data_IF_555752793399
#
_entry.id   IF_555752793399
#
_cell.length_a   1.000
_cell.length_b   1.000
_cell.length_c   1.000
_cell.angle_alpha   90.00
_cell.angle_beta   90.00
_cell.angle_gamma   90.00
#
_symmetry.space_group_name_H-M   'P 1'
#
loop_
_entity.id
_entity.type
_entity.pdbx_description
1 polymer ?
#
# COMPACT_ATOMS: atom_id res chain seq x y z
N UNK A 1 -8.50 4.28 -14.49
CA UNK A 1 -8.35 5.12 -13.19
C UNK A 1 -6.99 5.16 -12.66
N UNK A 2 -6.55 6.43 -11.86
CA UNK A 2 -5.26 5.99 -10.93
C UNK A 2 -5.07 4.54 -10.63
N UNK A 3 -3.56 5.08 -10.58
CA UNK A 3 -2.68 3.64 -9.52
C UNK A 3 -1.78 4.58 -8.98
N UNK A 4 -2.16 4.03 -7.20
CA UNK A 4 -1.48 4.20 -6.27
C UNK A 4 -0.88 3.25 -5.94
N UNK A 5 0.54 3.31 -5.18
CA UNK A 5 1.45 2.31 -4.29
C UNK A 5 1.77 2.89 -3.14
N UNK A 6 0.87 1.95 -1.91
CA UNK A 6 1.24 2.29 -0.50
C UNK A 6 2.55 2.16 -0.12
N UNK A 7 3.48 3.64 0.16
CA UNK A 7 4.67 3.29 1.02
C UNK A 7 4.85 2.22 2.10
N UNK A 8 6.10 1.41 1.99
CA UNK A 8 5.81 0.66 3.57
C UNK A 8 6.71 1.49 4.15
N UNK A 9 6.94 2.85 4.14
CA UNK A 9 7.39 3.97 5.37
C UNK A 9 7.17 5.22 4.81
N UNK A 10 6.62 6.14 5.66
CA UNK A 10 6.42 7.14 5.31
C UNK A 10 7.24 8.14 5.19
N UNK A 11 8.06 8.03 6.33
CA UNK A 11 9.41 8.73 6.56
C UNK A 11 9.97 8.89 5.78
N UNK A 12 10.58 7.70 4.90
CA UNK A 12 11.83 7.66 3.38
C UNK A 12 10.90 8.34 2.42
N UNK A 13 10.11 8.58 1.95
CA UNK A 13 9.69 9.53 1.02
C UNK A 13 9.22 10.78 1.35
N UNK A 14 9.43 11.44 2.67
CA UNK A 14 9.85 12.85 3.49
C UNK A 14 11.01 13.55 3.53
N UNK A 15 11.79 12.48 3.45
CA UNK A 15 13.19 12.52 3.36
C UNK A 15 14.00 12.53 1.90
N UNK A 16 14.65 13.56 2.23
CA UNK A 16 15.31 13.99 0.46
C UNK A 16 16.38 12.77 0.74
N UNK A 17 15.77 11.50 0.22
CA UNK A 17 16.81 10.25 -0.22
C UNK A 17 17.27 10.14 -1.45
N UNK A 18 18.43 9.95 -1.69
CA UNK A 18 18.64 9.65 -2.96
C UNK A 18 18.18 8.41 -3.41
N UNK A 19 17.60 8.21 -5.17
CA UNK A 19 16.77 7.14 -5.68
C UNK A 19 17.42 5.59 -5.09
N UNK A 20 18.72 5.76 -5.14
CA UNK A 20 19.31 4.13 -5.20
C UNK A 20 18.87 3.68 -3.60
N UNK A 21 18.74 4.57 -2.81
CA UNK A 21 18.50 4.68 -1.74
C UNK A 21 17.04 4.30 -0.96
N UNK A 22 16.76 4.75 -1.60
CA UNK A 22 14.48 4.78 -1.37
C UNK A 22 14.52 3.38 -2.38
N UNK A 23 15.39 3.17 -3.40
CA UNK A 23 15.03 1.62 -4.09
C UNK A 23 15.55 0.71 -2.95
N UNK A 24 16.35 1.06 -2.39
CA UNK A 24 16.50 -0.41 -1.43
C UNK A 24 15.90 -0.77 -0.34
N UNK A 25 15.16 0.76 -0.07
CA UNK A 25 14.53 0.64 1.14
C UNK A 25 13.13 0.51 0.91
N UNK A 26 12.55 0.93 -0.16
CA UNK A 26 10.98 0.82 -0.87
C UNK A 26 10.88 -0.34 -1.96
N UNK A 27 11.87 -0.57 -2.58
CA UNK A 27 11.31 -1.53 -3.95
C UNK A 27 12.49 -2.55 -4.12
N UNK A 28 12.42 -3.30 -2.69
CA UNK A 28 13.48 -4.67 -2.66
C UNK A 28 12.78 -5.61 -2.58
N UNK A 29 12.97 -6.85 -3.31
CA UNK A 29 11.96 -7.94 -3.69
C UNK A 29 12.21 -8.89 -2.56
N UNK A 30 11.59 -9.99 -2.21
CA UNK A 30 11.65 -10.51 -1.07
C UNK A 30 12.97 -11.60 -1.43
N UNK A 31 13.80 -11.72 -2.70
CA UNK A 31 14.65 -12.54 -2.88
C UNK A 31 16.31 -11.32 -2.50
N UNK A 32 16.05 -9.75 -2.18
CA UNK A 32 17.65 -9.05 -1.84
C UNK A 32 17.49 -8.14 -2.68
N UNK A 33 17.23 -8.41 -4.23
CA UNK A 33 17.30 -7.49 -5.00
C UNK A 33 16.01 -6.90 -5.49
N UNK A 34 16.19 -6.03 -6.84
CA UNK A 34 15.02 -5.10 -7.29
C UNK A 34 13.93 -5.57 -7.19
N UNK A 35 12.35 -4.87 -6.90
CA UNK A 35 11.39 -5.38 -7.44
C UNK A 35 11.03 -4.78 -8.56
N UNK A 36 11.11 -5.93 -9.29
CA UNK A 36 10.37 -4.94 -11.16
C UNK A 36 9.13 -5.65 -10.97
N UNK A 37 8.76 -5.55 -10.18
CA UNK A 37 6.82 -6.13 -10.47
C UNK A 37 6.50 -5.29 -8.67
N UNK A 38 6.48 -3.75 -8.88
CA UNK A 38 6.24 -3.43 -7.71
C UNK A 38 4.48 -3.34 -7.69
N UNK A 39 3.77 -3.50 -6.69
CA UNK A 39 2.32 -3.62 -6.93
C UNK A 39 2.15 -1.85 -6.26
N UNK A 40 0.64 -2.20 -7.24
CA UNK A 40 0.01 -0.56 -7.18
C UNK A 40 -1.44 -1.27 -7.23
N UNK A 41 -2.21 -0.05 -6.95
CA UNK A 41 -3.84 -0.29 -6.98
C UNK A 41 -4.65 0.74 -7.65
N UNK A 42 -5.90 0.31 -8.42
CA UNK A 42 -6.09 0.88 -9.10
C UNK A 42 -7.42 1.57 -8.13
N UNK A 43 -7.14 3.15 -8.22
CA UNK A 43 -7.95 3.36 -7.61
C UNK A 43 -8.98 4.32 -7.84
N UNK A 44 -9.58 5.55 -7.17
CA UNK A 44 -10.59 6.88 -7.82
C UNK A 44 -10.09 7.80 -7.03
N UNK A 45 -8.90 7.22 -6.32
CA UNK A 45 -8.49 8.69 -5.85
C UNK A 45 -8.90 9.49 -4.59
N UNK A 46 -10.26 8.90 -4.23
CA UNK A 46 -10.86 9.58 -3.29
C UNK A 46 -10.46 8.84 -1.91
N UNK A 47 -10.55 9.65 -1.07
CA UNK A 47 -9.56 8.97 0.23
C UNK A 47 -10.49 7.88 1.26
N UNK A 48 -11.55 7.42 0.70
CA UNK A 48 -12.07 5.98 1.41
C UNK A 48 -11.63 4.83 0.35
N UNK A 49 -11.36 4.86 -1.18
CA UNK A 49 -11.24 3.83 -1.39
C UNK A 49 -9.53 3.85 -0.96
N UNK A 50 -8.92 4.71 -1.01
CA UNK A 50 -7.44 4.95 -0.49
C UNK A 50 -7.09 4.17 1.00
N UNK A 51 -8.04 4.87 2.01
CA UNK A 51 -8.19 4.50 2.93
C UNK A 51 -8.12 2.95 3.32
N UNK A 52 -9.42 2.48 2.55
CA UNK A 52 -10.04 1.12 2.56
C UNK A 52 -8.81 -0.36 2.04
N UNK A 53 -8.61 0.34 0.87
CA UNK A 53 -7.21 -0.58 0.16
C UNK A 53 -6.18 -0.70 1.11
N UNK A 54 -5.32 0.27 1.66
CA UNK A 54 -4.42 0.26 2.96
C UNK A 54 -5.11 -0.31 3.96
N UNK A 55 -5.65 0.18 4.63
CA UNK A 55 -6.25 -0.68 5.74
C UNK A 55 -6.10 -2.44 5.26
N UNK A 56 -6.82 -2.53 4.33
CA UNK A 56 -7.09 -4.47 4.08
C UNK A 56 -5.24 -4.54 3.60
N UNK A 57 -4.38 -3.92 2.75
CA UNK A 57 -3.26 -3.88 2.46
C UNK A 57 -2.36 -4.84 4.03
N UNK A 58 -2.52 -3.61 5.13
CA UNK A 58 -1.89 -3.74 6.03
C UNK A 58 -2.15 -4.19 7.14
N UNK A 59 -3.35 -4.96 7.00
CA UNK A 59 -3.78 -5.49 7.97
C UNK A 59 -2.95 -6.49 9.42
N UNK A 60 -1.94 -7.41 8.22
CA UNK A 60 -0.83 -7.82 9.18
C UNK A 60 0.22 -7.53 9.59
N UNK A 61 0.05 -5.55 9.99
CA UNK A 61 1.55 -4.69 10.06
C UNK A 61 0.82 -4.01 11.39
N UNK A 62 1.10 -3.70 12.71
CA UNK A 62 0.74 -2.70 13.13
C UNK A 62 0.83 -1.51 12.26
N UNK A 63 -0.04 -0.34 12.01
CA UNK A 63 -0.31 0.73 11.12
C UNK A 63 1.19 1.66 11.80
N UNK A 64 1.37 2.01 10.73
CA UNK A 64 2.67 3.78 11.47
C UNK A 64 1.68 4.79 11.67
N UNK A 65 2.41 5.89 12.72
CA UNK A 65 1.44 6.82 12.90
C UNK A 65 1.07 7.68 11.81
N UNK A 66 2.17 7.35 10.41
CA UNK A 66 1.73 8.34 8.87
C UNK A 66 2.01 6.80 7.92
N UNK A 67 0.98 6.41 7.14
CA UNK A 67 1.47 5.89 6.10
C UNK A 67 0.99 6.86 4.59
N UNK A 68 1.41 6.96 3.55
CA UNK A 68 1.22 7.32 2.64
C UNK A 68 0.59 6.81 1.28
N UNK A 69 -0.39 7.21 0.46
CA UNK A 69 -0.62 6.61 -1.00
C UNK A 69 0.07 7.64 -1.87
N UNK A 70 0.96 6.70 -2.53
CA UNK A 70 1.31 7.67 -3.87
C UNK A 70 0.99 7.36 -5.17
N UNK A 71 0.40 8.28 -5.95
CA UNK A 71 0.10 8.05 -6.80
C UNK A 71 1.02 7.95 -8.01
N UNK A 72 0.95 6.62 -8.74
CA UNK A 72 1.75 6.50 -9.67
C UNK A 72 1.69 6.92 -10.92
N UNK A 73 2.53 7.64 -11.66
CA UNK A 73 2.35 8.03 -13.38
C UNK A 73 3.07 6.64 -13.87
N UNK A 74 2.06 5.80 -14.44
CA UNK A 74 2.69 4.21 -14.89
C UNK A 74 2.48 5.03 -16.92
N UNK A 75 2.79 6.26 -16.92
CA UNK A 75 3.13 6.60 -18.23
C UNK A 75 4.08 5.54 -19.57
N UNK A 76 3.69 5.31 -19.99
CA UNK A 76 4.84 4.13 -21.10
C UNK A 76 4.89 2.89 -20.27
N UNK A 77 4.77 2.42 -19.11
CA UNK A 77 4.99 0.85 -18.40
C UNK A 77 3.18 0.12 -18.82
N UNK A 78 3.58 -1.28 -19.16
CA UNK A 78 3.02 -2.43 -18.92
C UNK A 78 2.60 -2.30 -17.45
N UNK A 79 1.24 -2.53 -17.37
CA UNK A 79 0.18 -2.61 -15.96
C UNK A 79 -0.32 -4.00 -15.87
N UNK A 80 -0.12 -5.20 -15.15
CA UNK A 80 -0.61 -6.26 -15.25
C UNK A 80 -1.56 -6.53 -13.99
N UNK A 81 -2.81 -7.17 -14.19
CA UNK A 81 -3.47 -7.96 -13.30
C UNK A 81 -2.96 -9.03 -12.66
N UNK A 82 -2.54 -9.16 -11.27
CA UNK A 82 -1.93 -10.28 -10.69
C UNK A 82 -3.14 -10.48 -9.56
N UNK A 83 -3.80 -11.22 -9.35
CA UNK A 83 -4.50 -11.24 -8.14
C UNK A 83 -3.78 -12.15 -7.45
N UNK A 84 -3.46 -10.84 -6.34
CA UNK A 84 -3.02 -11.31 -5.11
C UNK A 84 -3.27 -12.35 -4.11
N UNK A 85 -2.49 -12.79 -3.30
CA UNK A 85 -3.03 -13.06 -1.77
C UNK A 85 -3.65 -12.79 -0.92
N UNK A 86 -3.98 -11.68 -1.32
CA UNK A 86 -4.99 -10.29 -0.57
C UNK A 86 -5.85 -11.22 0.36
N UNK A 87 -6.00 -11.36 1.55
CA UNK A 87 -7.13 -11.59 2.35
C UNK A 87 -8.10 -11.05 2.06
N UNK A 88 -8.58 -9.91 1.74
CA UNK A 88 -9.76 -9.27 1.66
C UNK A 88 -9.92 -9.13 -0.10
N UNK A 89 -11.41 -9.13 -0.46
CA UNK A 89 -11.67 -9.33 -1.97
C UNK A 89 -11.18 -7.69 -2.62
N UNK A 90 -11.71 -6.47 -2.18
CA UNK A 90 -11.33 -5.46 -2.71
C UNK A 90 -10.38 -4.75 -2.77
N UNK A 91 -9.21 -5.00 -2.23
CA UNK A 91 -7.82 -4.62 -2.18
C UNK A 91 -7.69 -5.77 -3.68
N UNK A 92 -7.90 -6.96 -3.27
CA UNK A 92 -7.20 -8.22 -4.34
C UNK A 92 -7.62 -7.80 -5.31
N UNK A 93 -9.03 -7.21 -6.09
CA UNK A 93 -9.12 -7.40 -7.19
C UNK A 93 -9.03 -5.57 -7.46
N UNK A 94 -8.21 -4.80 -6.90
CA UNK A 94 -7.96 -3.31 -6.93
C UNK A 94 -6.35 -3.34 -7.46
N UNK A 95 -5.42 -5.08 -6.91
CA UNK A 95 -4.35 -5.00 -7.49
C UNK A 95 -3.74 -4.86 -8.64
N UNK A 96 -2.61 -4.65 -8.95
CA UNK A 96 -2.10 -4.36 -10.01
C UNK A 96 -0.62 -4.32 -9.53
N UNK A 97 0.20 -4.80 -11.10
CA UNK A 97 1.92 -4.98 -10.67
C UNK A 97 2.12 -4.28 -11.92
N UNK A 98 3.06 -3.05 -11.86
CA UNK A 98 4.28 -2.69 -12.81
C UNK A 98 5.02 -3.66 -13.54
N UNK A 99 5.12 -3.74 -14.44
CA UNK A 99 6.02 -4.69 -15.65
C UNK A 99 7.52 -3.52 -15.63
N UNK A 100 7.95 -3.84 -14.87
CA UNK A 100 9.67 -3.17 -15.29
C UNK A 100 10.67 -4.03 -15.80
N UNK A 101 11.13 -3.20 -16.41
CA UNK A 101 11.96 -4.26 -17.78
C UNK A 101 13.40 -4.64 -16.99
N UNK A 102 13.76 -3.86 -16.22
CA UNK A 102 15.41 -3.50 -15.47
C UNK A 102 14.97 -2.91 -14.65
N UNK A 103 16.56 -2.71 -13.96
CA UNK A 103 16.78 -1.94 -12.70
C UNK A 103 16.40 -0.33 -12.98
N UNK A 104 16.76 -0.27 -14.22
CA UNK A 104 17.26 1.19 -14.90
C UNK A 104 15.69 1.56 -15.18
N UNK A 105 15.00 0.98 -15.52
CA UNK A 105 13.63 0.99 -15.55
C UNK A 105 12.92 1.30 -14.53
N UNK A 106 13.30 0.53 -13.49
CA UNK A 106 13.22 1.23 -11.90
C UNK A 106 13.42 1.94 -11.42
N UNK A 107 14.53 2.58 -11.53
CA UNK A 107 14.86 4.12 -11.24
C UNK A 107 14.26 5.03 -11.62
N UNK A 108 14.35 4.93 -12.88
CA UNK A 108 13.28 5.94 -13.89
C UNK A 108 11.91 6.24 -13.14
N UNK A 109 11.05 4.55 -12.38
CA UNK A 109 9.55 4.90 -12.05
C UNK A 109 10.02 5.74 -11.19
N UNK A 110 11.04 5.14 -10.16
CA UNK A 110 11.06 6.31 -8.70
C UNK A 110 11.35 7.48 -8.58
N UNK A 111 12.07 7.92 -9.75
CA UNK A 111 12.56 9.32 -9.78
C UNK A 111 11.29 10.16 -10.28
N UNK A 112 10.32 9.26 -10.83
CA UNK A 112 9.14 10.35 -11.29
C UNK A 112 7.85 10.21 -10.40
N UNK A 113 7.85 9.23 -9.59
CA UNK A 113 7.31 9.05 -8.19
C UNK A 113 7.85 10.60 -7.30
N UNK A 114 9.04 10.40 -7.59
CA UNK A 114 9.99 11.94 -6.26
C UNK A 114 9.39 12.95 -6.82
N UNK A 115 9.19 13.15 -8.24
CA UNK A 115 8.93 14.49 -9.06
C UNK A 115 7.96 14.89 -9.03
N UNK A 116 6.97 13.99 -8.88
CA UNK A 116 5.61 13.86 -8.38
C UNK A 116 5.04 15.01 -7.47
N UNK A 117 6.09 15.19 -6.45
CA UNK A 117 6.24 15.72 -5.09
C UNK A 117 5.23 15.32 -4.30
N UNK A 118 4.37 16.64 -3.43
CA UNK A 118 3.82 16.47 -2.52
C UNK A 118 1.86 16.52 -2.86
N UNK A 119 2.18 17.30 -4.02
CA UNK A 119 0.50 16.78 -4.71
C UNK A 119 -0.07 15.47 -5.12
N UNK A 120 0.69 14.27 -5.56
CA UNK A 120 0.91 12.59 -5.79
C UNK A 120 0.38 12.43 -4.25
N UNK A 121 0.85 12.86 -3.07
CA UNK A 121 1.22 11.98 -1.76
C UNK A 121 -0.15 12.02 -0.73
N UNK A 122 -0.80 11.06 -0.69
CA UNK A 122 -2.07 11.31 0.32
C UNK A 122 -1.60 10.52 1.29
N UNK A 123 -1.88 11.79 2.63
CA UNK A 123 -1.27 10.77 3.94
C UNK A 123 -2.36 10.21 4.30
N UNK A 124 -2.73 8.68 5.09
CA UNK A 124 -3.13 7.87 5.91
C UNK A 124 -3.03 8.03 7.09
N UNK A 125 -3.55 8.75 8.01
CA UNK A 125 -3.19 8.99 9.41
C UNK A 125 -3.82 7.53 9.80
N UNK A 126 -3.23 6.95 10.75
CA UNK A 126 -3.24 5.87 11.71
C UNK A 126 -4.49 5.67 12.85
N UNK A 127 -4.90 6.66 12.68
CA UNK A 127 -6.24 7.17 13.44
C UNK A 127 -7.18 6.29 12.76
N UNK A 128 -7.44 6.62 11.47
CA UNK A 128 -8.30 6.77 10.47
C UNK A 128 -8.22 5.05 10.07
N UNK A 129 -6.92 4.43 9.99
CA UNK A 129 -7.17 3.10 9.72
C UNK A 129 -7.77 2.56 10.90
N UNK A 130 -7.23 2.91 12.13
CA UNK A 130 -7.84 1.84 13.20
C UNK A 130 -9.30 2.22 13.35
N UNK A 131 -10.09 3.74 13.16
CA UNK A 131 -11.17 3.68 13.11
C UNK A 131 -12.07 2.80 12.11
N UNK A 132 -12.02 2.88 11.07
CA UNK A 132 -12.18 2.12 9.83
C UNK A 132 -11.90 0.68 10.43
N UNK A 133 -11.18 0.02 10.14
CA UNK A 133 -10.90 -1.52 10.80
C UNK A 133 -12.21 -1.45 11.91
N UNK A 134 -12.55 -0.39 12.89
CA UNK A 134 -13.09 -0.82 14.29
C UNK A 134 -14.13 -0.98 13.83
N UNK A 135 -14.57 -0.13 12.84
CA UNK A 135 -16.44 0.38 12.06
C UNK A 135 -16.46 -1.28 11.62
N UNK A 136 -15.71 -1.37 11.09
CA UNK A 136 -15.49 -2.91 9.68
C UNK A 136 -16.42 -4.28 11.08
N UNK A 137 -15.51 -4.16 12.16
CA UNK A 137 -15.74 -4.83 13.35
C UNK A 137 -17.26 -5.26 13.76
N UNK A 138 -17.28 -3.33 13.99
CA UNK A 138 -18.99 -3.45 14.92
C UNK A 138 -19.95 -3.80 13.59
N UNK A 139 -19.55 -3.68 12.59
CA UNK A 139 -20.53 -3.88 11.12
C UNK A 139 -20.42 -5.26 11.07
N UNK A 140 -20.00 -6.25 11.60
CA UNK A 140 -19.85 -7.57 11.44
C UNK A 140 -19.50 -7.97 9.78
N UNK A 141 -18.49 -6.67 9.49
CA UNK A 141 -17.51 -7.40 7.97
C UNK A 141 -16.84 -8.87 8.05
N UNK A 142 -17.91 -9.55 7.26
CA UNK A 142 -16.92 -11.24 7.43
C UNK A 142 -15.34 -11.21 7.59
N UNK A 143 -14.87 -10.50 6.29
CA UNK A 143 -13.38 -10.52 5.69
C UNK A 143 -12.76 -10.03 7.12
N UNK A 144 -13.02 -8.64 7.53
CA UNK A 144 -12.50 -7.94 8.83
C UNK A 144 -12.64 -8.73 10.03
N UNK A 145 -13.55 -9.28 10.77
CA UNK A 145 -13.68 -10.84 11.71
C UNK A 145 -12.87 -11.76 11.44
N UNK A 146 -12.52 -12.24 10.18
CA UNK A 146 -11.87 -13.20 9.76
C UNK A 146 -10.26 -12.84 10.30
N UNK A 147 -10.02 -11.82 9.66
CA UNK A 147 -9.10 -11.14 9.58
C UNK A 147 -8.24 -11.23 11.72
N UNK A 148 -9.18 -10.69 12.66
CA UNK A 148 -9.20 -10.37 13.21
C UNK A 148 -9.39 -12.04 14.02
N UNK A 149 -9.69 -12.82 14.16
CA UNK A 149 -9.91 -13.94 14.63
C UNK A 149 -8.70 -14.83 14.08
N UNK A 150 -7.86 -14.55 13.29
CA UNK A 150 -6.87 -15.26 12.41
C UNK A 150 -5.83 -15.52 13.69
N UNK A 151 -5.13 -16.74 13.65
CA UNK A 151 -3.82 -17.43 14.55
C UNK A 151 -2.64 -16.62 14.32
N UNK A 152 -2.49 -15.83 13.33
CA UNK A 152 -1.47 -15.04 13.53
C UNK A 152 -1.93 -13.45 13.35
N UNK A 153 -3.07 -13.34 13.27
CA UNK A 153 -3.36 -11.81 13.96
C UNK A 153 -2.85 -10.57 14.48
N UNK A 154 -2.77 -9.77 14.40
CA UNK A 154 -1.92 -8.58 14.96
C UNK A 154 -2.56 -8.14 16.13
N UNK A 155 -1.35 -7.96 17.16
CA UNK A 155 -1.89 -7.24 18.34
C UNK A 155 -3.43 -5.85 18.34
N UNK A 156 -2.91 -5.07 17.47
CA UNK A 156 -3.62 -4.46 17.14
C UNK A 156 -5.18 -4.53 16.97
N UNK A 157 -5.32 -5.71 16.03
CA UNK A 157 -7.17 -6.00 15.62
C UNK A 157 -7.60 -6.94 16.31
N UNK A 158 -6.78 -7.38 17.29
CA UNK A 158 -6.96 -8.51 18.74
C UNK A 158 -7.69 -7.30 19.50
N UNK A 159 -7.24 -6.25 19.97
CA UNK A 159 -7.97 -5.04 20.72
C UNK A 159 -8.91 -4.51 19.93
N UNK A 160 -9.36 -4.50 18.97
CA UNK A 160 -10.23 -4.00 18.00
C UNK A 160 -11.84 -4.57 18.58
N UNK A 161 -11.63 -6.24 18.76
CA UNK A 161 -12.84 -7.32 19.58
C UNK A 161 -13.16 -6.57 20.59
N UNK A 162 -12.70 -6.05 21.58
CA UNK A 162 -12.64 -5.75 22.64
C UNK A 162 -13.70 -4.28 23.06
N UNK A 163 -14.84 -4.37 23.69
CA UNK A 163 -15.22 -2.99 23.57
C UNK A 163 -14.39 -1.77 24.57
#
# INVERSE_FOLDING_TARGET
MPLFRFARRGANWEEDLPIEELQKREFKSKHGGPDLRPSVYELDGQTGPLLRAYAEHAHHIDPPTRALAIESSVKDRAVQTTPGKLAFAFVRDQHREILLNDEADLLALISELVAKGGEGRIPIPKQDVIAYARQRIEEHDPEWTAAAAAPDARSWLIKLRKP
#
